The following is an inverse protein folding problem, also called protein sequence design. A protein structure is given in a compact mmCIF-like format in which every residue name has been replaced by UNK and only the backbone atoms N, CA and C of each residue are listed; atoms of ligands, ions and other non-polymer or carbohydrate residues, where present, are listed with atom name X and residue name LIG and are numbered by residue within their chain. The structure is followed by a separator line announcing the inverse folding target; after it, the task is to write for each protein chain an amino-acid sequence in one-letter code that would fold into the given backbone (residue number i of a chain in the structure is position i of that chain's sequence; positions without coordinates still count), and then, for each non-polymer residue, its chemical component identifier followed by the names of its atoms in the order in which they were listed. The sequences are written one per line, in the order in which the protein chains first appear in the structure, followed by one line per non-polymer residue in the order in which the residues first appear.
data_IF_769521899018
#
_entry.id   IF_769521899018
#
_cell.length_a   1.000
_cell.length_b   1.000
_cell.length_c   1.000
_cell.angle_alpha   90.00
_cell.angle_beta   90.00
_cell.angle_gamma   90.00
#
_symmetry.space_group_name_H-M   'P 1'
#
loop_
_entity.id
_entity.type
_entity.pdbx_description
1 polymer ?
#
# COMPACT_ATOMS: atom_id res chain seq x y z
N UNK A 1 68.56 15.51 -38.81
CA UNK A 1 67.14 15.34 -37.26
C UNK A 1 66.07 15.91 -37.77
N UNK A 2 65.04 14.84 -37.96
CA UNK A 2 63.80 15.31 -38.48
C UNK A 2 62.74 14.99 -36.93
N UNK A 3 62.55 16.04 -36.05
CA UNK A 3 61.73 15.52 -34.95
C UNK A 3 60.12 15.09 -35.55
N UNK A 4 59.81 13.45 -34.97
CA UNK A 4 58.33 13.23 -35.31
C UNK A 4 57.65 13.62 -34.00
N UNK A 5 56.79 15.21 -34.68
CA UNK A 5 55.56 15.54 -33.93
C UNK A 5 54.64 14.44 -33.76
N UNK A 6 54.64 13.73 -32.55
CA UNK A 6 53.41 12.53 -32.60
C UNK A 6 51.80 13.45 -32.54
N UNK A 7 51.26 13.64 -33.28
CA UNK A 7 50.23 14.04 -33.25
C UNK A 7 49.21 12.94 -32.84
N UNK A 8 48.98 13.46 -30.63
CA UNK A 8 48.10 12.20 -30.60
C UNK A 8 46.90 12.69 -31.10
N UNK A 9 46.30 11.99 -31.77
CA UNK A 9 45.11 11.99 -32.46
C UNK A 9 43.87 12.52 -31.88
N UNK A 10 43.23 13.48 -32.63
CA UNK A 10 41.78 13.92 -32.15
C UNK A 10 40.65 12.88 -31.42
N UNK A 11 41.01 11.77 -32.27
CA UNK A 11 40.11 10.90 -31.61
C UNK A 11 40.24 9.85 -30.34
N UNK A 12 41.34 9.79 -30.28
CA UNK A 12 42.16 9.50 -28.58
C UNK A 12 41.84 10.54 -27.16
N UNK A 13 41.84 11.74 -27.55
CA UNK A 13 41.07 12.60 -26.61
C UNK A 13 39.98 12.63 -26.88
N UNK A 14 38.92 12.29 -27.77
CA UNK A 14 37.67 12.03 -27.22
C UNK A 14 37.01 10.65 -26.93
N UNK A 15 38.14 9.67 -27.59
CA UNK A 15 37.85 8.24 -26.83
C UNK A 15 37.87 8.57 -25.11
N UNK A 16 39.23 9.35 -24.93
CA UNK A 16 39.38 9.37 -23.26
C UNK A 16 38.10 10.38 -22.40
N UNK A 17 38.06 11.44 -23.12
CA UNK A 17 36.76 12.08 -23.00
C UNK A 17 35.18 11.56 -22.88
N UNK A 18 35.13 10.72 -23.41
CA UNK A 18 34.11 9.98 -23.51
C UNK A 18 33.64 8.88 -22.42
N UNK A 19 35.06 8.05 -21.92
CA UNK A 19 35.11 7.17 -21.26
C UNK A 19 35.20 7.79 -19.84
N UNK A 20 35.74 9.32 -19.60
CA UNK A 20 35.37 10.05 -18.31
C UNK A 20 33.89 10.30 -17.95
N UNK A 21 32.97 10.84 -19.19
CA UNK A 21 31.93 11.02 -18.54
C UNK A 21 31.01 9.98 -18.66
N UNK A 22 30.99 8.80 -18.93
CA UNK A 22 30.54 7.79 -18.86
C UNK A 22 31.29 7.12 -17.32
N UNK A 23 31.89 6.96 -16.75
CA UNK A 23 32.34 7.07 -15.44
C UNK A 23 31.40 8.03 -14.39
N UNK A 24 31.28 9.28 -14.74
CA UNK A 24 30.86 10.24 -14.16
C UNK A 24 29.23 9.94 -14.20
N UNK A 25 28.75 9.30 -15.46
CA UNK A 25 27.44 9.02 -15.33
C UNK A 25 27.06 7.65 -14.64
N UNK A 26 28.28 6.78 -14.36
CA UNK A 26 28.37 5.47 -13.60
C UNK A 26 27.97 6.06 -12.39
N UNK A 27 28.75 7.19 -11.28
CA UNK A 27 28.90 7.13 -10.27
C UNK A 27 27.92 8.19 -9.77
N UNK A 28 27.63 8.92 -10.27
CA UNK A 28 26.06 10.05 -10.39
C UNK A 28 25.00 9.14 -9.74
N UNK A 29 24.36 7.61 -11.03
CA UNK A 29 23.83 6.92 -11.25
C UNK A 29 23.78 6.07 -9.35
N UNK A 30 24.95 5.50 -9.23
CA UNK A 30 25.39 5.33 -7.74
C UNK A 30 24.85 6.03 -6.77
N UNK A 31 25.48 7.28 -6.68
CA UNK A 31 24.52 8.14 -5.60
C UNK A 31 23.38 8.63 -5.99
N UNK A 32 22.96 8.18 -6.81
CA UNK A 32 21.74 8.62 -7.32
C UNK A 32 20.26 7.69 -6.31
N UNK A 33 20.87 6.45 -6.66
CA UNK A 33 20.35 5.40 -5.90
C UNK A 33 20.66 4.99 -4.70
N UNK A 34 21.80 5.36 -3.87
CA UNK A 34 21.67 5.58 -2.92
C UNK A 34 20.82 6.71 -1.89
N UNK A 35 20.72 7.76 -2.79
CA UNK A 35 19.94 8.68 -2.01
C UNK A 35 18.65 8.73 -2.21
N UNK A 36 18.12 7.70 -3.21
CA UNK A 36 16.95 7.26 -3.26
C UNK A 36 16.58 5.80 -1.97
N UNK A 37 17.25 4.99 -1.85
CA UNK A 37 17.40 4.18 -0.56
C UNK A 37 17.31 5.07 0.37
N UNK A 38 17.71 6.36 0.80
CA UNK A 38 17.92 6.64 2.12
C UNK A 38 16.53 8.11 2.09
N UNK A 39 16.05 8.05 1.06
CA UNK A 39 15.13 9.06 1.19
C UNK A 39 13.41 7.96 1.40
N UNK A 40 13.68 6.86 0.63
CA UNK A 40 12.30 5.70 1.15
C UNK A 40 12.75 5.52 2.68
N UNK A 41 13.95 4.93 3.34
CA UNK A 41 14.01 4.57 4.28
C UNK A 41 13.99 5.93 5.55
N UNK A 42 13.99 7.07 5.36
CA UNK A 42 13.34 8.26 6.16
C UNK A 42 12.01 8.63 5.98
N UNK A 43 11.38 8.54 4.99
CA UNK A 43 9.74 8.03 4.69
C UNK A 43 9.39 7.49 5.72
N UNK A 44 9.85 5.84 5.17
CA UNK A 44 9.29 4.75 6.66
C UNK A 44 8.89 4.95 7.62
N UNK A 45 10.33 5.78 7.90
CA UNK A 45 10.38 5.87 10.00
C UNK A 45 9.66 7.31 9.89
N UNK A 46 9.32 8.07 9.13
CA UNK A 46 8.29 9.04 9.37
C UNK A 46 7.08 8.72 9.15
N UNK A 47 6.84 7.64 8.44
CA UNK A 47 5.12 7.13 8.10
C UNK A 47 5.27 6.67 9.84
N UNK A 48 5.97 5.37 10.43
CA UNK A 48 5.84 4.64 11.56
C UNK A 48 5.84 5.56 12.82
N UNK A 49 6.66 6.68 12.80
CA UNK A 49 6.66 7.47 13.98
C UNK A 49 4.78 8.03 14.44
N UNK A 50 4.70 8.58 13.02
CA UNK A 50 3.49 9.52 12.77
C UNK A 50 2.10 8.19 13.47
N UNK A 51 2.30 7.30 12.28
CA UNK A 51 1.37 5.83 12.92
C UNK A 51 1.35 5.46 14.33
N UNK A 52 2.36 5.41 15.21
CA UNK A 52 2.21 4.82 16.53
C UNK A 52 2.22 6.32 17.41
N UNK A 53 1.86 7.87 16.62
CA UNK A 53 1.04 8.56 17.47
C UNK A 53 -0.39 8.86 17.15
N UNK A 54 -1.27 8.02 16.15
CA UNK A 54 -2.46 7.80 16.33
C UNK A 54 -3.40 8.22 14.99
N UNK A 55 -2.46 9.67 14.37
CA UNK A 55 -2.86 10.14 13.10
C UNK A 55 -1.46 10.50 12.01
N UNK A 56 -1.97 10.68 10.77
CA UNK A 56 -1.51 11.29 9.64
C UNK A 56 -2.27 12.34 8.96
N UNK A 57 -2.06 13.70 9.37
CA UNK A 57 -2.40 14.30 8.53
C UNK A 57 -2.69 14.41 6.91
N UNK A 58 -3.73 14.03 5.94
CA UNK A 58 -3.44 14.17 5.03
C UNK A 58 -2.42 14.71 4.51
N UNK A 59 -2.42 16.52 4.75
CA UNK A 59 -1.63 17.50 3.81
C UNK A 59 -0.24 16.81 3.74
N UNK A 60 0.33 16.40 4.98
CA UNK A 60 1.74 15.86 5.40
C UNK A 60 1.64 14.37 4.41
N UNK A 61 0.50 13.72 4.07
CA UNK A 61 0.90 12.47 3.33
C UNK A 61 0.94 12.46 2.13
N UNK A 62 0.85 13.55 1.20
CA UNK A 62 0.95 14.25 0.25
C UNK A 62 1.95 15.01 0.20
N UNK A 63 2.70 15.44 1.01
CA UNK A 63 4.15 16.33 1.06
C UNK A 63 5.09 15.48 1.30
N UNK A 64 5.03 14.15 2.07
CA UNK A 64 6.07 13.37 2.38
C UNK A 64 5.89 11.72 0.97
N UNK A 65 4.99 12.06 0.41
CA UNK A 65 4.77 10.93 -0.71
C UNK A 65 4.37 9.75 0.10
N UNK A 66 3.71 9.53 1.32
CA UNK A 66 3.79 8.81 2.11
C UNK A 66 2.08 7.63 1.57
N UNK A 67 1.74 8.25 0.65
CA UNK A 67 0.54 7.31 -0.34
C UNK A 67 0.80 6.05 -0.83
N UNK A 68 1.96 5.76 -1.03
CA UNK A 68 2.35 4.21 -0.68
C UNK A 68 2.19 3.19 -0.12
N UNK A 69 3.10 3.97 1.06
CA UNK A 69 3.02 3.05 2.69
C UNK A 69 1.68 2.93 3.33
N UNK A 70 0.74 3.81 2.96
CA UNK A 70 -0.70 3.97 3.42
C UNK A 70 -1.53 2.96 2.67
N UNK A 71 -1.75 3.06 1.52
CA UNK A 71 -1.91 2.23 0.64
C UNK A 71 -1.88 0.64 0.83
N UNK A 72 -0.13 0.33 1.18
CA UNK A 72 0.08 -0.67 1.49
C UNK A 72 -0.14 -1.31 2.85
N UNK A 73 -0.45 -0.75 3.70
CA UNK A 73 -1.00 -0.91 5.15
C UNK A 73 -3.05 -1.36 5.30
N UNK A 74 -3.59 -0.39 4.56
CA UNK A 74 -4.75 -0.58 4.19
C UNK A 74 -5.30 -1.37 3.52
N UNK A 75 -4.21 -2.11 2.10
CA UNK A 75 -4.50 -3.69 1.53
C UNK A 75 -4.30 -4.63 2.47
N UNK A 76 -2.93 -4.36 3.62
CA UNK A 76 -2.72 -5.66 4.65
C UNK A 76 -3.84 -5.92 5.24
N UNK A 77 -4.80 -4.69 5.90
CA UNK A 77 -5.99 -4.77 6.37
C UNK A 77 -7.34 -5.57 5.33
N UNK A 78 -7.43 -4.68 4.22
CA UNK A 78 -8.09 -5.71 3.38
C UNK A 78 -8.03 -6.86 3.14
N UNK A 79 -7.01 -6.87 2.97
CA UNK A 79 -6.28 -9.03 2.45
C UNK A 79 -7.21 -9.56 3.32
N UNK A 80 -7.37 -9.05 4.80
CA UNK A 80 -7.25 -10.28 6.18
C UNK A 80 -8.20 -11.20 5.88
N UNK A 81 -8.17 -12.57 5.85
CA UNK A 81 -8.91 -13.21 6.00
C UNK A 81 -10.34 -13.40 6.97
N UNK A 82 -11.82 -13.26 6.53
CA UNK A 82 -12.63 -12.89 7.75
C UNK A 82 -12.89 -13.99 9.23
N UNK A 83 -11.98 -15.03 8.53
CA UNK A 83 -11.99 -15.81 9.51
C UNK A 83 -10.99 -15.49 11.04
N UNK A 84 -10.22 -14.22 10.79
CA UNK A 84 -9.21 -13.76 11.74
C UNK A 84 -10.28 -12.44 12.63
N UNK A 85 -11.25 -12.50 12.31
CA UNK A 85 -12.13 -11.55 13.25
C UNK A 85 -13.29 -12.28 13.75
N UNK A 86 -13.68 -12.03 14.90
CA UNK A 86 -14.68 -12.99 15.61
C UNK A 86 -16.18 -13.00 15.38
N UNK A 87 -16.26 -13.14 14.04
CA UNK A 87 -17.47 -14.02 13.55
C UNK A 87 -18.06 -15.05 14.21
N UNK A 88 -19.32 -14.97 14.82
CA UNK A 88 -20.03 -16.71 14.98
C UNK A 88 -19.76 -17.79 13.52
N UNK A 89 -19.62 -18.53 13.90
CA UNK A 89 -20.06 -19.91 12.98
C UNK A 89 -20.58 -19.73 12.15
N UNK A 90 -22.15 -19.18 12.65
CA UNK A 90 -23.10 -18.87 11.35
C UNK A 90 -23.04 -18.22 10.45
N UNK A 91 -22.21 -17.13 10.89
CA UNK A 91 -22.08 -15.87 9.78
C UNK A 91 -20.64 -16.43 9.15
N UNK A 92 -19.46 -16.84 9.53
CA UNK A 92 -18.70 -17.50 8.86
C UNK A 92 -18.88 -18.47 8.10
N UNK A 93 -19.53 -19.30 7.75
CA UNK A 93 -20.29 -20.10 7.04
C UNK A 93 -21.12 -19.49 6.08
N UNK A 94 -21.77 -18.48 6.60
CA UNK A 94 -22.38 -17.37 5.45
C UNK A 94 -21.70 -16.70 4.57
N UNK A 95 -20.74 -16.29 4.87
CA UNK A 95 -19.23 -15.72 4.26
C UNK A 95 -19.41 -16.59 3.15
N UNK A 96 -18.60 -17.67 3.54
CA UNK A 96 -18.03 -18.71 2.30
C UNK A 96 -19.03 -19.43 1.57
N UNK A 97 -19.83 -19.30 2.14
CA UNK A 97 -21.30 -19.70 0.95
C UNK A 97 -21.41 -18.57 -0.27
N UNK A 98 -21.26 -17.57 -0.15
CA UNK A 98 -20.91 -16.42 -1.04
C UNK A 98 -19.93 -16.16 -1.44
N UNK A 99 -19.05 -16.79 -1.21
CA UNK A 99 -17.16 -16.68 -1.60
C UNK A 99 -16.80 -15.13 -1.09
N UNK A 100 -17.21 -14.77 0.05
CA UNK A 100 -16.78 -13.80 1.21
C UNK A 100 -15.68 -13.99 2.06
N UNK A 101 -14.41 -14.13 1.48
CA UNK A 101 -13.23 -14.49 2.19
C UNK A 101 -12.17 -13.92 2.64
N UNK A 102 -12.37 -12.65 2.54
CA UNK A 102 -11.17 -11.22 2.73
C UNK A 102 -12.24 -10.23 3.31
N UNK A 103 -11.94 -9.20 4.56
CA UNK A 103 -12.28 -7.94 4.90
C UNK A 103 -12.98 -7.23 3.72
N UNK A 104 -11.62 -7.51 2.74
CA UNK A 104 -12.61 -6.55 1.32
C UNK A 104 -13.71 -6.65 0.73
N UNK A 105 -13.73 -8.27 0.33
CA UNK A 105 -15.02 -8.78 -0.17
C UNK A 105 -16.52 -8.94 0.60
N UNK A 106 -16.33 -8.64 2.21
CA UNK A 106 -17.08 -8.11 3.07
C UNK A 106 -17.46 -6.67 2.71
N UNK A 107 -16.45 -5.80 3.00
CA UNK A 107 -16.99 -4.50 3.24
C UNK A 107 -17.47 -4.07 1.77
N UNK A 108 -16.90 -4.65 0.06
CA UNK A 108 -17.99 -4.38 -1.37
C UNK A 108 -19.15 -5.21 -0.87
N UNK A 109 -19.34 -6.03 -0.09
CA UNK A 109 -20.96 -6.63 -0.35
C UNK A 109 -21.77 -5.83 0.70
N UNK A 110 -21.46 -4.94 1.56
CA UNK A 110 -21.42 -3.46 2.29
C UNK A 110 -21.95 -2.53 1.70
N UNK A 111 -21.12 -2.27 1.25
CA UNK A 111 -21.16 -1.27 0.83
C UNK A 111 -21.52 -0.67 -0.74
N UNK A 112 -21.37 -1.99 -1.60
CA UNK A 112 -21.85 -1.38 -2.87
C UNK A 112 -22.99 -2.43 -3.17
N UNK A 113 -23.54 -4.00 -2.46
CA UNK A 113 -24.21 -5.01 -2.90
C UNK A 113 -25.73 -4.50 -1.82
N UNK A 114 -25.52 -3.77 -0.71
CA UNK A 114 -26.23 -3.81 0.26
C UNK A 114 -26.35 -5.01 0.89
N UNK A 115 -25.52 -6.03 1.65
CA UNK A 115 -25.48 -6.96 1.75
C UNK A 115 -27.05 -8.02 1.05
N UNK A 116 -27.05 -7.91 0.16
CA UNK A 116 -28.24 -8.77 -1.26
C UNK A 116 -27.47 -9.79 -1.56
N UNK A 117 -26.52 -10.40 -1.47
CA UNK A 117 -26.35 -12.03 -1.22
C UNK A 117 -26.40 -12.80 0.01
N UNK A 118 -25.72 -11.86 1.07
CA UNK A 118 -26.22 -12.57 2.14
C UNK A 118 -27.55 -12.91 2.81
N UNK A 119 -28.53 -11.77 2.17
CA UNK A 119 -29.87 -11.75 2.10
C UNK A 119 -30.66 -12.94 1.82
N UNK A 120 -29.82 -13.85 1.05
CA UNK A 120 -30.41 -14.87 -0.58
C UNK A 120 -30.24 -16.04 0.61
N UNK A 121 -29.45 -15.72 1.45
CA UNK A 121 -29.14 -17.44 2.10
C UNK A 121 -29.93 -18.35 2.99
N UNK A 122 -30.73 -18.76 3.33
CA UNK A 122 -31.55 -19.56 4.38
C UNK A 122 -30.85 -19.63 5.41
N UNK A 123 -31.60 -18.74 6.18
CA UNK A 123 -30.79 -18.81 7.52
C UNK A 123 -29.55 -17.80 7.98
N UNK A 124 -29.55 -16.92 6.99
CA UNK A 124 -28.87 -15.75 7.52
C UNK A 124 -29.84 -14.68 7.50
N UNK A 125 -30.14 -14.44 8.85
CA UNK A 125 -31.24 -13.60 9.62
C UNK A 125 -30.56 -12.43 10.39
N UNK A 126 -31.50 -11.55 10.74
CA UNK A 126 -30.79 -10.19 11.64
C UNK A 126 -29.92 -10.25 12.58
N UNK A 127 -30.12 -11.24 13.47
CA UNK A 127 -29.10 -11.93 13.99
C UNK A 127 -27.98 -11.79 13.63
N UNK A 128 -27.63 -12.77 12.52
CA UNK A 128 -26.31 -12.62 11.83
C UNK A 128 -26.05 -11.33 11.29
N UNK A 129 -26.76 -10.73 10.86
CA UNK A 129 -26.27 -8.97 10.37
C UNK A 129 -25.77 -8.59 11.92
N UNK A 130 -26.82 -8.21 12.69
CA UNK A 130 -25.99 -7.79 13.98
C UNK A 130 -24.80 -8.47 14.19
N UNK A 131 -24.48 -9.51 14.10
CA UNK A 131 -23.04 -10.13 14.64
C UNK A 131 -22.04 -9.23 13.80
N UNK A 132 -22.28 -9.24 12.16
CA UNK A 132 -21.64 -8.82 11.40
C UNK A 132 -21.26 -7.74 11.81
N UNK A 133 -22.04 -6.50 12.04
CA UNK A 133 -21.62 -4.87 12.30
C UNK A 133 -21.02 -5.01 13.68
N UNK A 134 -21.49 -5.68 14.51
CA UNK A 134 -20.87 -5.68 16.15
C UNK A 134 -19.30 -5.91 15.44
N UNK A 135 -19.22 -7.37 15.17
CA UNK A 135 -17.73 -7.57 15.00
C UNK A 135 -16.52 -6.26 14.23
N UNK A 136 -17.32 -5.78 13.18
CA UNK A 136 -16.84 -4.60 12.43
C UNK A 136 -16.61 -3.61 13.50
N UNK A 137 -17.49 -3.29 14.40
CA UNK A 137 -17.02 -2.06 15.12
C UNK A 137 -16.24 -2.35 16.50
N UNK A 138 -16.46 -3.63 16.65
CA UNK A 138 -15.56 -4.17 17.88
C UNK A 138 -13.91 -3.53 17.21
N UNK A 139 -13.88 -3.85 15.80
CA UNK A 139 -12.34 -3.87 15.36
C UNK A 139 -12.04 -2.68 14.70
N UNK A 140 -12.90 -1.78 15.05
CA UNK A 140 -12.85 -0.50 14.55
C UNK A 140 -12.70 -0.15 13.24
N UNK A 141 -13.30 -0.87 12.30
CA UNK A 141 -13.00 -0.81 11.06
C UNK A 141 -14.38 0.21 10.73
N UNK A 142 -15.80 -0.08 11.18
CA UNK A 142 -16.76 0.42 11.42
C UNK A 142 -17.10 1.24 12.38
N UNK A 143 -17.48 2.83 12.19
CA UNK A 143 -18.02 3.68 13.36
C UNK A 143 -19.34 3.74 13.38
N UNK A 144 -19.87 4.67 14.45
CA UNK A 144 -21.50 4.70 14.64
C UNK A 144 -22.49 4.47 13.61
N UNK A 145 -21.93 5.17 12.68
CA UNK A 145 -22.79 5.39 11.20
C UNK A 145 -22.93 4.05 10.14
N UNK A 146 -21.85 3.36 10.71
CA UNK A 146 -21.88 1.97 9.77
C UNK A 146 -20.90 2.42 8.51
N UNK A 147 -20.42 3.63 8.73
CA UNK A 147 -18.91 4.05 7.52
C UNK A 147 -17.71 3.66 8.20
N UNK A 148 -16.69 3.55 6.97
CA UNK A 148 -15.79 2.93 7.14
C UNK A 148 -14.25 3.99 6.81
N UNK A 149 -13.26 4.19 6.58
CA UNK A 149 -11.63 5.01 6.78
C UNK A 149 -11.33 3.87 5.85
N UNK A 150 -11.78 2.56 5.34
CA UNK A 150 -11.52 1.83 4.30
C UNK A 150 -12.32 1.84 3.06
N UNK A 151 -13.51 2.78 3.03
CA UNK A 151 -14.07 2.53 1.72
C UNK A 151 -13.47 3.13 0.86
N UNK A 152 -12.05 4.12 0.63
CA UNK A 152 -12.00 5.03 0.01
C UNK A 152 -11.52 4.04 -1.11
N UNK A 153 -10.59 2.44 -0.48
CA UNK A 153 -10.17 1.91 -1.00
C UNK A 153 -10.49 0.69 -1.58
N UNK A 154 -11.76 0.68 -1.67
CA UNK A 154 -12.91 -0.26 -2.27
C UNK A 154 -14.30 0.43 -3.17
#
# INVERSE_FOLDING_TARGET
MTQHSKNKTPEDELRAQLSAQTELVNQLTVKNMALEYDNNRLRSLLYESWRNKGNIPPEEVDRYELTPMLLEDMMKILLQPVYKFDFNNRVLFGLCAVDIRTLKELLVEIKIFKMHHLRRLRGFGSKSFENVYDVLHQNGILDENNDSYLFEFI
#
